data_IF_530340255108
#
_entry.id   IF_530340255108
#
_cell.length_a   1.000
_cell.length_b   1.000
_cell.length_c   1.000
_cell.angle_alpha   90.00
_cell.angle_beta   90.00
_cell.angle_gamma   90.00
#
_symmetry.space_group_name_H-M   'P 1'
#
loop_
_entity.id
_entity.type
_entity.pdbx_description
1 polymer ?
#
# COMPACT_ATOMS: atom_id res chain seq x y z
N UNK A 1 25.83 -0.39 5.11
CA UNK A 1 25.82 -1.35 6.42
C UNK A 1 24.04 -1.59 7.02
N UNK A 2 23.89 -0.43 6.91
CA UNK A 2 22.52 -0.21 8.20
C UNK A 2 21.09 -1.07 7.57
N UNK A 3 21.66 -1.03 6.15
CA UNK A 3 20.12 -1.68 5.07
C UNK A 3 20.16 -2.99 5.25
N UNK A 4 21.39 -3.47 5.22
CA UNK A 4 21.06 -4.92 5.40
C UNK A 4 20.14 -5.37 6.69
N UNK A 5 21.18 -5.01 7.77
CA UNK A 5 20.42 -5.35 9.48
C UNK A 5 19.38 -5.13 9.30
N UNK A 6 18.17 -3.91 9.06
CA UNK A 6 17.35 -4.11 9.20
C UNK A 6 16.60 -4.59 8.31
N UNK A 7 16.88 -5.41 7.09
CA UNK A 7 16.21 -6.70 6.26
C UNK A 7 16.46 -8.08 6.82
N UNK A 8 17.58 -8.05 7.56
CA UNK A 8 17.84 -9.21 8.07
C UNK A 8 16.92 -9.05 9.49
N UNK A 9 16.87 -8.14 10.21
CA UNK A 9 16.13 -8.33 11.42
C UNK A 9 14.95 -8.12 11.19
N UNK A 10 13.71 -7.69 9.50
CA UNK A 10 12.14 -8.04 9.11
C UNK A 10 12.64 -9.26 8.99
N UNK A 11 13.21 -10.08 8.48
CA UNK A 11 13.17 -11.43 8.28
C UNK A 11 13.13 -12.32 9.22
N UNK A 12 13.69 -11.84 10.52
CA UNK A 12 13.84 -12.59 11.57
C UNK A 12 12.07 -12.69 12.12
N UNK A 13 12.01 -11.42 12.14
CA UNK A 13 10.75 -10.83 12.75
C UNK A 13 9.16 -11.70 11.77
N UNK A 14 9.30 -11.44 10.75
CA UNK A 14 8.40 -12.08 9.88
C UNK A 14 8.37 -14.11 10.14
N UNK A 15 9.13 -14.70 10.39
CA UNK A 15 9.53 -15.76 10.72
C UNK A 15 8.63 -16.22 11.92
N UNK A 16 8.61 -15.33 12.77
CA UNK A 16 7.42 -15.11 13.96
C UNK A 16 6.38 -15.06 14.46
N UNK A 17 5.80 -14.56 12.89
CA UNK A 17 4.21 -13.48 12.70
C UNK A 17 4.78 -12.36 13.03
N UNK A 18 5.70 -11.78 13.07
CA UNK A 18 6.00 -10.03 13.82
C UNK A 18 5.90 -8.85 12.18
N UNK A 19 5.43 -8.50 11.99
CA UNK A 19 5.41 -7.41 10.63
C UNK A 19 5.78 -6.41 11.24
N UNK A 20 6.09 -5.62 12.22
CA UNK A 20 6.61 -4.26 12.81
C UNK A 20 7.94 -3.86 11.71
N UNK A 21 8.77 -4.58 11.49
CA UNK A 21 10.31 -4.65 10.89
C UNK A 21 10.37 -3.90 9.39
N UNK A 22 9.27 -4.35 8.67
CA UNK A 22 8.61 -4.08 7.66
C UNK A 22 8.80 -2.48 7.13
N UNK A 23 9.65 -2.32 6.11
CA UNK A 23 9.45 -0.82 5.28
C UNK A 23 7.56 -0.57 4.51
N UNK A 24 7.09 -0.46 4.89
CA UNK A 24 5.64 0.18 4.78
C UNK A 24 5.25 0.92 4.05
N UNK A 25 6.00 1.20 3.03
CA UNK A 25 6.23 2.66 2.25
C UNK A 25 4.74 2.61 1.88
N UNK A 26 3.98 4.30 2.06
CA UNK A 26 2.86 5.07 1.20
C UNK A 26 2.87 6.66 1.18
N UNK A 27 1.85 7.11 0.53
CA UNK A 27 2.23 8.59 0.16
C UNK A 27 0.98 9.15 1.34
N UNK A 28 1.24 10.31 1.08
CA UNK A 28 -0.14 11.13 2.34
C UNK A 28 -1.08 10.87 2.48
N UNK A 29 -1.73 9.98 1.34
CA UNK A 29 -3.37 9.87 1.28
C UNK A 29 -3.35 8.74 1.41
N UNK A 30 -2.76 7.73 2.17
CA UNK A 30 -2.84 6.27 2.39
C UNK A 30 -4.16 6.03 3.22
N UNK A 31 -4.47 6.77 3.83
CA UNK A 31 -5.89 6.68 4.28
C UNK A 31 -7.11 6.36 3.49
N UNK A 32 -6.68 6.92 2.05
CA UNK A 32 -7.75 6.71 1.00
C UNK A 32 -7.48 5.18 0.33
N UNK A 33 -6.69 4.28 0.04
CA UNK A 33 -6.58 3.18 -0.17
C UNK A 33 -7.70 2.33 -0.06
N UNK A 34 -7.82 1.29 -1.55
CA UNK A 34 -8.95 0.72 -1.80
C UNK A 34 -7.92 -0.67 -1.69
N UNK A 35 -9.10 -1.75 -0.95
CA UNK A 35 -8.22 -3.20 -1.27
C UNK A 35 -9.40 -3.82 -2.69
N UNK A 36 -9.09 -3.62 -3.99
CA UNK A 36 -9.87 -3.99 -5.15
C UNK A 36 -8.52 -4.22 -5.98
N UNK A 37 -9.02 -5.59 -6.47
CA UNK A 37 -8.59 -5.65 -8.10
C UNK A 37 -8.26 -4.50 -8.95
N UNK A 38 -7.02 -4.12 -9.74
CA UNK A 38 -6.64 -3.58 -10.37
C UNK A 38 -7.41 -2.81 -11.53
N UNK A 39 -8.25 -3.69 -12.22
CA UNK A 39 -8.99 -3.24 -13.15
C UNK A 39 -10.42 -2.95 -12.75
N UNK A 40 -10.91 -3.28 -11.18
CA UNK A 40 -11.97 -2.65 -10.92
C UNK A 40 -11.73 -1.49 -10.03
N UNK A 41 -10.76 -1.25 -9.85
CA UNK A 41 -10.14 0.76 -8.96
C UNK A 41 -10.02 1.20 -10.30
N UNK A 42 -9.23 1.01 -10.75
CA UNK A 42 -9.19 2.16 -12.42
C UNK A 42 -10.79 2.24 -12.67
N UNK A 43 -11.74 1.06 -13.06
CA UNK A 43 -13.08 1.19 -13.93
C UNK A 43 -14.01 2.14 -12.81
N UNK A 44 -13.85 2.12 -11.40
CA UNK A 44 -14.17 3.33 -10.46
C UNK A 44 -13.07 4.18 -10.43
N UNK A 45 -12.29 4.39 -10.52
CA UNK A 45 -11.67 6.07 -10.64
C UNK A 45 -12.12 6.85 -12.02
N UNK A 46 -12.50 5.93 -12.83
CA UNK A 46 -13.25 6.49 -14.52
C UNK A 46 -14.42 6.58 -14.39
N UNK A 47 -15.46 6.11 -13.76
CA UNK A 47 -16.33 6.39 -13.12
C UNK A 47 -16.49 8.09 -12.24
N UNK A 48 -16.05 7.86 -11.49
CA UNK A 48 -16.18 8.86 -10.25
C UNK A 48 -15.31 10.13 -10.98
N UNK A 49 -14.56 10.25 -12.23
CA UNK A 49 -13.86 11.21 -12.39
C UNK A 49 -14.88 11.80 -14.08
N UNK A 50 -15.80 10.67 -14.33
CA UNK A 50 -17.01 11.18 -15.76
C UNK A 50 -18.02 11.91 -14.75
N UNK A 51 -18.08 11.59 -13.35
CA UNK A 51 -19.76 11.91 -12.71
C UNK A 51 -18.78 13.41 -11.93
N UNK A 52 -17.42 13.63 -11.91
CA UNK A 52 -17.32 14.95 -11.31
C UNK A 52 -17.09 16.21 -12.74
N UNK A 53 -17.03 15.32 -13.93
CA UNK A 53 -17.13 16.30 -15.06
C UNK A 53 -18.77 16.53 -15.51
N UNK A 54 -19.66 16.19 -15.51
CA UNK A 54 -20.57 16.05 -15.43
C UNK A 54 -21.88 17.11 -14.58
N UNK A 55 -21.47 17.86 -13.28
CA UNK A 55 -21.12 18.77 -12.60
C UNK A 55 -21.14 20.45 -12.85
#
# INVERSE_FOLDING_TARGET
MTYDAGKALNAAAKARGEHGYAAQWAGQAAALSRGLPAAQLVAALAQEWRDQGSA
#
